data_IF_728191212348
#
_entry.id   IF_728191212348
#
_cell.length_a   1.000
_cell.length_b   1.000
_cell.length_c   1.000
_cell.angle_alpha   90.00
_cell.angle_beta   90.00
_cell.angle_gamma   90.00
#
_symmetry.space_group_name_H-M   'P 1'
#
loop_
_entity.id
_entity.type
_entity.pdbx_description
1 polymer ?
#
# COMPACT_ATOMS: atom_id res chain seq x y z
N UNK A 1 8.63 -77.24 48.78
CA UNK A 1 10.22 -76.62 49.44
C UNK A 1 10.78 -76.66 47.78
N UNK A 2 11.04 -75.47 47.53
CA UNK A 2 11.66 -73.96 48.28
C UNK A 2 11.36 -72.81 47.49
N UNK A 3 10.96 -71.71 47.86
CA UNK A 3 10.69 -70.14 47.17
C UNK A 3 12.62 -69.69 47.31
N UNK A 4 13.02 -68.52 47.21
CA UNK A 4 12.13 -67.31 46.24
C UNK A 4 13.08 -67.06 44.99
N UNK A 5 13.38 -65.73 44.07
CA UNK A 5 14.00 -64.92 44.37
C UNK A 5 13.76 -63.17 43.70
N UNK A 6 13.44 -62.17 43.88
CA UNK A 6 13.04 -61.05 43.36
C UNK A 6 14.45 -60.60 42.29
N UNK A 7 14.15 -60.09 41.04
CA UNK A 7 15.70 -59.11 40.68
C UNK A 7 14.85 -57.68 40.00
N UNK A 8 15.43 -57.17 41.47
CA UNK A 8 15.86 -55.16 40.95
C UNK A 8 16.15 -55.24 39.54
N UNK A 9 15.60 -53.99 38.67
CA UNK A 9 16.19 -53.28 37.83
C UNK A 9 17.17 -52.29 38.10
N UNK A 10 18.30 -52.67 37.55
CA UNK A 10 19.38 -51.79 37.49
C UNK A 10 19.67 -50.61 36.29
N UNK A 11 19.41 -49.26 36.31
CA UNK A 11 19.44 -48.35 35.50
C UNK A 11 21.17 -47.84 35.10
N UNK A 12 21.33 -48.54 33.60
CA UNK A 12 22.43 -47.96 33.39
C UNK A 12 23.10 -46.61 32.43
N UNK A 13 23.37 -45.60 33.38
CA UNK A 13 23.67 -44.29 32.65
C UNK A 13 24.79 -44.69 31.45
N UNK A 14 24.78 -44.52 30.38
CA UNK A 14 25.91 -44.56 29.66
C UNK A 14 26.33 -43.20 30.01
N UNK A 15 28.15 -42.86 29.71
CA UNK A 15 28.53 -41.40 30.06
C UNK A 15 28.73 -40.76 28.64
N UNK A 16 28.80 -39.17 29.22
CA UNK A 16 28.17 -38.18 28.06
C UNK A 16 30.04 -38.00 27.65
N UNK A 17 30.12 -37.84 26.56
CA UNK A 17 31.70 -37.59 26.20
C UNK A 17 31.49 -35.90 26.29
N UNK A 18 32.81 -35.05 26.57
CA UNK A 18 33.08 -34.04 26.70
C UNK A 18 32.56 -33.54 25.25
N UNK A 19 32.44 -32.15 25.56
CA UNK A 19 32.04 -30.80 24.56
C UNK A 19 32.71 -30.13 24.24
N UNK A 20 33.95 -29.93 23.26
CA UNK A 20 34.79 -29.44 22.70
C UNK A 20 34.40 -28.01 22.62
N UNK A 21 34.91 -26.76 23.15
CA UNK A 21 33.97 -25.74 22.60
C UNK A 21 35.11 -24.85 21.32
N UNK A 22 34.36 -24.14 20.74
CA UNK A 22 35.03 -23.56 19.54
C UNK A 22 35.54 -22.60 19.93
N UNK A 23 37.32 -22.30 19.57
CA UNK A 23 37.72 -20.92 19.87
C UNK A 23 36.99 -19.52 19.83
N UNK A 24 37.42 -19.02 20.63
CA UNK A 24 36.87 -17.27 20.60
C UNK A 24 38.09 -16.85 19.78
N UNK A 25 38.00 -15.74 18.22
CA UNK A 25 38.75 -15.25 17.99
C UNK A 25 38.67 -13.86 18.48
N UNK A 26 39.94 -13.31 19.11
CA UNK A 26 40.23 -12.48 19.79
C UNK A 26 39.62 -10.73 18.95
N UNK A 27 38.75 -10.37 18.91
CA UNK A 27 38.57 -8.81 18.10
C UNK A 27 39.92 -8.11 18.72
N UNK A 28 40.56 -7.40 17.54
CA UNK A 28 41.20 -6.48 17.93
C UNK A 28 40.59 -4.71 17.80
N UNK A 29 41.49 -3.93 18.61
CA UNK A 29 40.02 -3.04 18.96
C UNK A 29 39.83 -1.98 17.62
N UNK A 30 38.52 -1.14 17.70
CA UNK A 30 38.29 -0.22 16.84
C UNK A 30 38.40 0.86 16.96
N UNK A 31 38.93 1.64 16.26
CA UNK A 31 39.52 3.18 15.56
C UNK A 31 37.82 3.55 15.59
N UNK A 32 37.60 4.85 16.15
CA UNK A 32 36.57 5.31 15.51
C UNK A 32 37.48 6.70 14.65
N UNK A 33 36.46 6.66 13.26
CA UNK A 33 36.76 7.63 12.37
C UNK A 33 35.77 7.77 11.44
N UNK A 34 35.42 9.26 11.85
CA UNK A 34 34.91 10.48 11.06
C UNK A 34 33.78 10.31 10.07
N UNK A 35 32.57 10.88 11.02
CA UNK A 35 31.28 11.23 10.32
C UNK A 35 31.50 11.90 8.94
N UNK A 36 31.30 12.04 8.10
CA UNK A 36 31.33 12.76 6.76
C UNK A 36 29.99 13.33 6.11
N UNK A 37 29.60 14.54 7.23
CA UNK A 37 28.25 14.99 7.09
C UNK A 37 28.33 15.45 5.06
N UNK A 38 27.18 15.05 4.46
CA UNK A 38 27.45 15.60 2.85
C UNK A 38 26.24 17.06 2.85
N UNK A 39 26.98 17.91 2.99
CA UNK A 39 25.78 19.47 2.57
C UNK A 39 25.66 19.28 1.29
N UNK A 40 24.55 19.17 0.96
CA UNK A 40 23.97 19.51 -0.83
C UNK A 40 23.85 20.90 -0.80
N UNK A 41 24.96 21.91 -1.02
CA UNK A 41 24.67 22.77 -1.38
C UNK A 41 24.22 22.95 -2.67
N UNK A 42 22.92 23.63 -3.29
CA UNK A 42 22.56 24.13 -4.57
C UNK A 42 22.70 25.30 -4.91
N UNK A 43 24.15 25.49 -6.28
CA UNK A 43 24.29 26.29 -6.58
C UNK A 43 22.92 26.71 -8.06
N UNK A 44 22.88 27.88 -7.75
CA UNK A 44 22.23 28.76 -8.53
C UNK A 44 22.90 29.44 -10.22
N UNK A 45 22.57 28.55 -11.32
CA UNK A 45 23.90 28.54 -12.31
C UNK A 45 23.31 30.24 -12.35
N UNK A 46 24.18 30.94 -12.73
CA UNK A 46 23.87 32.54 -13.38
C UNK A 46 24.63 32.41 -14.54
N UNK A 47 24.24 31.97 -15.93
CA UNK A 47 24.85 32.49 -17.07
C UNK A 47 24.10 33.83 -17.64
N UNK A 48 24.69 34.87 -18.34
CA UNK A 48 24.77 36.04 -18.95
C UNK A 48 25.56 35.90 -20.26
N UNK A 49 25.27 36.26 -21.52
CA UNK A 49 25.91 36.21 -22.64
C UNK A 49 24.62 36.07 -23.96
N UNK A 50 24.09 36.87 -24.97
CA UNK A 50 24.76 38.40 -25.41
C UNK A 50 24.18 39.22 -26.25
N UNK A 51 24.54 39.85 -26.50
CA UNK A 51 23.67 41.38 -27.63
C UNK A 51 23.28 40.92 -28.79
N UNK A 52 22.66 41.71 -28.91
CA UNK A 52 21.47 42.06 -30.01
C UNK A 52 20.96 43.98 -30.35
N UNK A 53 21.72 44.17 -31.13
CA UNK A 53 21.30 45.95 -31.59
C UNK A 53 20.27 46.09 -32.11
N UNK A 54 19.64 46.82 -31.83
CA UNK A 54 18.31 47.87 -32.75
C UNK A 54 17.48 48.92 -32.24
N UNK A 55 17.56 50.02 -32.47
CA UNK A 55 17.69 50.88 -32.09
C UNK A 55 16.05 51.61 -32.01
N UNK A 56 15.59 52.16 -31.28
CA UNK A 56 14.10 53.67 -31.95
C UNK A 56 14.54 54.25 -31.04
N UNK A 57 13.99 55.47 -31.10
CA UNK A 57 14.40 56.80 -30.54
C UNK A 57 13.94 57.45 -29.09
N UNK A 58 14.69 58.38 -28.54
CA UNK A 58 14.19 59.14 -28.36
C UNK A 58 12.74 60.25 -27.17
N UNK A 59 12.59 59.87 -25.75
CA UNK A 59 12.61 61.32 -25.36
C UNK A 59 12.34 61.50 -23.95
N UNK A 60 13.51 62.21 -23.64
CA UNK A 60 13.44 63.52 -22.14
C UNK A 60 13.12 62.50 -20.71
N UNK A 61 13.63 63.73 -20.06
CA UNK A 61 14.76 63.40 -19.22
C UNK A 61 13.97 64.44 -17.57
N UNK A 62 14.52 64.52 -16.56
CA UNK A 62 14.71 63.56 -15.33
C UNK A 62 14.10 64.93 -14.33
N UNK A 63 13.16 64.21 -12.94
CA UNK A 63 13.78 64.93 -11.46
C UNK A 63 13.34 64.30 -10.20
N UNK A 64 14.61 64.87 -9.86
CA UNK A 64 15.09 63.86 -8.40
C UNK A 64 14.08 63.74 -7.02
N UNK A 65 14.54 62.12 -6.63
CA UNK A 65 14.38 62.02 -5.10
C UNK A 65 14.01 63.49 -4.43
N UNK A 66 13.73 63.09 -3.00
CA UNK A 66 14.43 62.61 -1.64
C UNK A 66 13.55 61.87 -1.11
N UNK A 67 14.32 61.31 -0.23
CA UNK A 67 13.75 60.92 1.36
C UNK A 67 13.22 61.20 2.36
N UNK A 68 12.17 60.81 3.30
CA UNK A 68 12.24 60.96 4.90
C UNK A 68 11.37 59.45 5.14
N UNK A 69 11.60 58.70 6.34
CA UNK A 69 11.12 58.73 7.15
C UNK A 69 11.30 59.62 8.44
N UNK A 70 9.75 59.10 9.36
CA UNK A 70 10.27 58.64 10.41
C UNK A 70 9.02 57.55 10.96
N UNK A 71 8.61 56.45 11.69
CA UNK A 71 8.05 55.82 12.56
C UNK A 71 7.60 56.81 13.88
N UNK A 72 7.16 55.97 15.30
CA UNK A 72 5.90 55.20 14.87
C UNK A 72 5.07 56.01 15.55
N UNK A 73 3.34 54.99 16.33
CA UNK A 73 3.07 55.16 17.17
C UNK A 73 1.54 54.56 17.35
N UNK A 74 1.47 53.64 18.63
CA UNK A 74 0.00 53.68 19.36
C UNK A 74 -0.78 52.88 18.90
N UNK A 75 -1.21 51.63 19.29
CA UNK A 75 -1.75 50.77 20.15
C UNK A 75 -2.94 52.31 21.12
N UNK A 76 -4.30 51.52 20.98
CA UNK A 76 -5.30 50.93 22.72
C UNK A 76 -6.19 50.22 22.14
N UNK A 77 -6.22 49.32 22.07
CA UNK A 77 -7.20 48.93 23.94
C UNK A 77 -8.76 48.63 23.32
N UNK A 78 -9.00 47.28 24.21
CA UNK A 78 -10.45 47.10 24.73
C UNK A 78 -11.62 46.90 23.74
N UNK A 79 -12.30 45.70 23.34
CA UNK A 79 -13.41 45.21 24.10
C UNK A 79 -14.62 45.20 23.76
N UNK A 80 -15.52 44.47 23.37
CA UNK A 80 -16.01 43.40 24.09
C UNK A 80 -17.02 42.85 23.89
N UNK A 81 -17.23 41.25 24.38
CA UNK A 81 -18.55 39.98 24.37
C UNK A 81 -19.59 40.78 24.18
N UNK A 82 -20.37 39.85 23.33
CA UNK A 82 -21.80 39.29 24.25
C UNK A 82 -22.54 38.38 22.85
N UNK A 83 -22.85 37.28 23.46
CA UNK A 83 -23.95 36.53 24.01
C UNK A 83 -24.99 36.35 22.74
N UNK A 84 -25.96 35.60 22.56
CA UNK A 84 -26.35 34.01 23.07
C UNK A 84 -27.26 33.39 22.01
N UNK A 85 -26.86 31.46 22.38
CA UNK A 85 -27.79 30.62 22.26
C UNK A 85 -29.63 30.72 21.99
N UNK A 86 -29.45 29.56 21.74
CA UNK A 86 -30.98 28.32 21.73
C UNK A 86 -32.64 29.10 21.71
N UNK A 87 -32.79 27.60 21.21
CA UNK A 87 -33.99 27.35 21.51
C UNK A 87 -34.67 26.01 20.53
N UNK A 88 -34.91 25.13 21.18
CA UNK A 88 -35.64 23.85 20.32
C UNK A 88 -37.03 24.42 21.73
N UNK A 89 -38.15 23.08 21.58
CA UNK A 89 -38.18 21.78 21.36
C UNK A 89 -40.01 21.56 20.56
N UNK A 90 -39.70 20.56 20.11
CA UNK A 90 -41.36 20.04 20.18
C UNK A 90 -41.60 18.11 19.44
N UNK A 91 -41.83 17.75 20.22
CA UNK A 91 -42.94 16.14 19.87
C UNK A 91 -43.71 16.02 20.62
N UNK A 92 -45.05 15.51 20.57
CA UNK A 92 -44.43 13.91 19.72
C UNK A 92 -46.42 13.61 19.09
N UNK A 93 -47.11 12.89 18.42
CA UNK A 93 -48.11 12.24 18.18
C UNK A 93 -47.96 10.66 17.63
N UNK A 94 -48.88 9.82 18.57
CA UNK A 94 -49.20 8.55 18.40
C UNK A 94 -50.94 8.54 17.62
N UNK A 95 -50.69 7.44 16.77
CA UNK A 95 -52.05 6.47 17.29
C UNK A 95 -52.04 5.57 15.98
N UNK A 96 -53.08 4.25 16.33
CA UNK A 96 -52.66 2.90 15.91
C UNK A 96 -53.84 2.91 14.53
N UNK A 97 -53.87 1.27 14.58
CA UNK A 97 -55.48 0.49 13.54
C UNK A 97 -54.79 0.71 12.12
N UNK A 98 -55.20 0.10 11.04
CA UNK A 98 -56.22 -1.41 11.09
C UNK A 98 -55.47 -2.29 9.46
N UNK A 99 -55.58 -3.44 10.25
CA UNK A 99 -55.81 -4.71 9.18
C UNK A 99 -56.03 -4.01 7.46
N UNK A 100 -55.68 -5.15 6.67
CA UNK A 100 -56.47 -5.96 5.76
C UNK A 100 -55.59 -6.80 5.17
N UNK A 101 -55.79 -7.98 4.78
CA UNK A 101 -55.66 -8.68 3.86
C UNK A 101 -56.44 -8.94 2.68
N UNK A 102 -55.65 -8.86 1.90
CA UNK A 102 -56.67 -9.17 0.07
C UNK A 102 -55.28 -9.81 -0.54
N UNK A 103 -55.05 -11.48 -0.82
CA UNK A 103 -54.89 -12.41 -1.76
C UNK A 103 -55.46 -11.97 -3.14
N UNK A 104 -55.27 -11.89 -4.40
CA UNK A 104 -55.31 -12.92 -5.46
C UNK A 104 -54.04 -12.92 -5.92
N UNK A 105 -53.92 -14.71 -6.13
CA UNK A 105 -54.42 -15.75 -6.95
C UNK A 105 -54.35 -15.35 -8.20
N UNK A 106 -53.20 -15.31 -9.31
CA UNK A 106 -53.87 -16.07 -10.48
C UNK A 106 -52.15 -16.35 -10.84
N UNK A 107 -51.77 -17.90 -10.84
CA UNK A 107 -50.95 -17.94 -12.11
C UNK A 107 -51.16 -18.36 -13.56
N UNK A 108 -50.90 -18.40 -14.44
CA UNK A 108 -50.63 -19.31 -15.65
C UNK A 108 -48.97 -19.68 -15.71
N UNK A 109 -49.45 -20.74 -15.94
CA UNK A 109 -48.59 -22.01 -17.68
C UNK A 109 -47.17 -21.49 -17.89
N UNK A 110 -46.86 -22.95 -17.55
CA UNK A 110 -45.40 -22.91 -18.27
C UNK A 110 -44.87 -23.00 -19.68
N UNK A 111 -44.12 -22.32 -20.44
CA UNK A 111 -43.61 -22.49 -21.44
C UNK A 111 -42.31 -22.99 -21.36
N UNK A 112 -41.85 -24.01 -21.51
CA UNK A 112 -40.71 -24.82 -21.39
C UNK A 112 -40.43 -24.30 -23.48
N UNK A 113 -39.31 -23.79 -23.38
CA UNK A 113 -38.30 -23.24 -24.64
C UNK A 113 -36.93 -23.60 -24.57
N UNK A 114 -36.38 -23.92 -24.91
CA UNK A 114 -34.78 -24.29 -25.46
C UNK A 114 -33.64 -24.14 -24.32
N UNK A 115 -33.42 -25.24 -24.07
CA UNK A 115 -31.75 -25.34 -23.55
C UNK A 115 -30.36 -24.84 -24.58
N UNK A 116 -30.17 -24.48 -24.32
CA UNK A 116 -29.05 -23.55 -24.91
C UNK A 116 -27.71 -24.88 -25.15
N UNK A 117 -28.13 -25.42 -25.95
CA UNK A 117 -26.68 -26.45 -26.70
C UNK A 117 -25.32 -25.96 -25.97
N UNK A 118 -24.97 -26.98 -25.52
CA UNK A 118 -23.33 -27.30 -25.07
C UNK A 118 -22.83 -26.55 -26.65
N UNK A 119 -22.47 -25.35 -25.80
CA UNK A 119 -21.04 -24.69 -26.37
C UNK A 119 -19.62 -25.45 -26.57
N UNK A 120 -19.20 -25.53 -27.40
CA UNK A 120 -18.33 -26.54 -27.82
C UNK A 120 -16.78 -26.31 -26.64
N UNK A 121 -16.03 -27.31 -26.14
CA UNK A 121 -15.02 -27.32 -24.97
C UNK A 121 -14.07 -26.90 -25.92
N UNK A 122 -13.40 -25.76 -25.59
CA UNK A 122 -12.45 -25.11 -26.29
C UNK A 122 -11.26 -26.05 -25.46
N UNK A 123 -10.69 -26.31 -26.73
CA UNK A 123 -9.47 -27.27 -26.13
C UNK A 123 -8.33 -26.37 -25.77
N UNK A 124 -7.70 -27.34 -24.14
CA UNK A 124 -7.05 -26.24 -23.85
C UNK A 124 -6.27 -25.90 -24.60
N UNK A 125 -5.60 -24.73 -24.94
CA UNK A 125 -4.85 -24.01 -24.88
C UNK A 125 -3.72 -24.00 -24.57
N UNK A 126 -2.78 -24.53 -24.34
CA UNK A 126 -1.53 -24.79 -23.78
C UNK A 126 -1.23 -23.48 -23.37
N UNK A 127 -0.98 -23.23 -22.07
CA UNK A 127 -0.53 -21.73 -21.18
C UNK A 127 0.65 -21.71 -20.95
N UNK A 128 1.42 -21.29 -21.80
CA UNK A 128 2.82 -21.04 -22.11
C UNK A 128 3.29 -20.57 -20.82
N UNK A 129 4.03 -21.14 -19.80
CA UNK A 129 4.59 -20.47 -18.64
C UNK A 129 5.82 -19.63 -18.98
N UNK A 130 5.48 -18.22 -18.28
CA UNK A 130 6.72 -17.37 -18.58
C UNK A 130 7.79 -17.65 -17.15
N UNK A 131 8.78 -17.33 -17.65
CA UNK A 131 10.18 -17.44 -16.60
C UNK A 131 10.20 -15.62 -16.48
N UNK A 132 10.02 -15.87 -15.22
CA UNK A 132 10.37 -14.73 -13.99
C UNK A 132 11.75 -14.88 -13.27
N UNK A 133 12.10 -13.57 -13.48
CA UNK A 133 13.86 -13.31 -12.78
C UNK A 133 13.51 -12.65 -11.06
N UNK A 134 13.61 -12.92 -10.16
CA UNK A 134 13.34 -12.33 -8.74
C UNK A 134 14.61 -12.50 -8.05
N UNK A 135 15.22 -11.51 -7.81
CA UNK A 135 17.14 -10.93 -7.64
C UNK A 135 16.84 -10.69 -5.74
N UNK A 136 17.91 -11.98 -5.57
CA UNK A 136 17.77 -11.66 -4.08
C UNK A 136 18.30 -10.07 -3.71
N UNK A 137 17.92 -9.26 -2.80
CA UNK A 137 18.52 -8.12 -2.20
C UNK A 137 18.39 -8.16 -1.13
N UNK A 138 19.38 -7.95 -0.61
CA UNK A 138 20.40 -7.81 1.33
C UNK A 138 19.89 -6.47 1.75
N UNK A 139 18.63 -5.66 2.06
CA UNK A 139 18.98 -4.59 2.79
C UNK A 139 18.22 -4.85 4.01
N UNK A 140 18.00 -3.85 4.98
CA UNK A 140 17.69 -3.38 6.30
C UNK A 140 15.73 -3.23 6.17
N UNK A 141 15.56 -4.10 7.46
CA UNK A 141 14.03 -3.85 7.30
C UNK A 141 13.23 -5.27 6.56
N UNK A 142 14.42 -6.45 6.20
CA UNK A 142 13.55 -7.30 5.06
C UNK A 142 12.91 -8.35 6.14
N UNK A 143 11.84 -9.22 5.53
CA UNK A 143 10.89 -10.00 6.03
C UNK A 143 11.13 -11.40 4.84
N UNK A 144 12.94 -12.01 5.02
CA UNK A 144 12.80 -13.23 3.83
C UNK A 144 12.37 -14.17 4.38
N UNK A 145 11.66 -14.77 3.16
CA UNK A 145 10.72 -15.96 3.44
C UNK A 145 11.17 -17.23 1.91
N UNK A 146 12.27 -16.36 1.20
CA UNK A 146 12.49 -17.17 0.34
C UNK A 146 12.00 -16.54 -0.90
N UNK A 147 12.95 -17.18 -1.90
CA UNK A 147 12.28 -16.62 -3.54
C UNK A 147 11.35 -16.85 -4.16
N UNK A 148 10.30 -16.51 -4.96
CA UNK A 148 9.14 -17.21 -5.83
C UNK A 148 9.86 -18.05 -6.55
N UNK A 149 8.59 -19.45 -7.11
CA UNK A 149 8.87 -19.61 -8.46
C UNK A 149 9.48 -19.35 -9.31
N UNK A 150 10.38 -19.62 -10.48
CA UNK A 150 10.80 -18.90 -11.37
C UNK A 150 9.33 -18.82 -12.70
N UNK A 151 8.83 -20.21 -12.41
CA UNK A 151 8.10 -20.29 -13.46
C UNK A 151 6.82 -19.21 -13.52
N UNK A 152 6.17 -18.41 -14.15
CA UNK A 152 4.85 -18.21 -13.60
C UNK A 152 3.89 -18.80 -14.83
N UNK A 153 2.81 -19.10 -14.51
CA UNK A 153 1.72 -19.59 -15.49
C UNK A 153 0.78 -17.84 -15.15
N UNK A 154 0.26 -17.92 -16.53
CA UNK A 154 -0.43 -16.50 -17.32
C UNK A 154 -1.99 -17.16 -16.61
N UNK A 155 -2.98 -15.93 -15.52
CA UNK A 155 -4.01 -16.09 -15.40
C UNK A 155 -4.62 -15.60 -14.68
N UNK A 156 -5.96 -15.06 -15.25
CA UNK A 156 -6.58 -14.11 -13.81
C UNK A 156 -6.60 -15.03 -12.78
N UNK A 157 -6.48 -14.52 -11.34
CA UNK A 157 -6.64 -14.86 -10.27
C UNK A 157 -6.89 -13.80 -9.91
N UNK A 158 -7.58 -14.47 -8.05
CA UNK A 158 -8.39 -13.67 -7.19
C UNK A 158 -7.83 -13.44 -5.72
N UNK A 159 -7.74 -12.11 -5.54
CA UNK A 159 -6.99 -12.17 -4.04
C UNK A 159 -7.86 -11.65 -3.35
N UNK A 160 -7.86 -12.21 -1.52
CA UNK A 160 -8.88 -11.64 -0.87
C UNK A 160 -7.88 -10.88 0.37
N UNK A 161 -7.84 -9.97 0.29
CA UNK A 161 -7.48 -8.61 1.34
C UNK A 161 -8.20 -8.72 2.37
N UNK A 162 -7.93 -9.25 3.67
CA UNK A 162 -8.61 -9.03 4.77
C UNK A 162 -7.96 -8.19 5.90
N UNK A 163 -8.60 -6.75 6.11
CA UNK A 163 -8.34 -5.93 6.78
C UNK A 163 -9.00 -5.59 8.43
N UNK A 164 -8.04 -5.37 9.46
CA UNK A 164 -9.34 -4.70 10.52
C UNK A 164 -10.49 -3.52 10.42
N UNK A 165 -10.15 -3.15 9.02
CA UNK A 165 -11.38 -2.28 8.50
C UNK A 165 -12.54 -2.67 7.56
N UNK A 166 -12.14 -3.75 7.59
CA UNK A 166 -12.84 -4.34 5.94
C UNK A 166 -12.60 -5.53 4.96
N UNK A 167 -13.27 -5.98 4.38
CA UNK A 167 -12.66 -7.03 3.20
C UNK A 167 -12.20 -6.20 1.77
N UNK A 168 -11.38 -6.43 1.23
CA UNK A 168 -11.01 -6.19 -0.11
C UNK A 168 -11.06 -7.21 -0.91
N UNK A 169 -11.49 -7.11 -2.13
CA UNK A 169 -11.27 -8.35 -3.01
C UNK A 169 -11.37 -7.71 -4.36
N UNK A 170 -9.82 -8.57 -4.71
CA UNK A 170 -9.23 -7.89 -5.75
C UNK A 170 -9.14 -9.40 -6.88
N UNK A 171 -9.45 -8.94 -7.97
CA UNK A 171 -8.98 -9.36 -9.54
C UNK A 171 -7.82 -9.14 -9.80
N UNK A 172 -6.82 -10.12 -10.35
CA UNK A 172 -5.46 -10.27 -10.24
C UNK A 172 -5.23 -10.29 -12.14
N UNK A 173 -4.45 -9.24 -12.31
CA UNK A 173 -4.27 -9.38 -14.01
C UNK A 173 -3.27 -10.59 -14.67
N UNK A 174 -3.78 -11.32 -15.61
CA UNK A 174 -3.02 -12.25 -16.03
C UNK A 174 -1.85 -11.88 -16.93
N UNK A 175 -2.09 -10.27 -17.11
CA UNK A 175 -0.79 -9.69 -18.06
C UNK A 175 0.50 -9.52 -17.15
N UNK A 176 0.30 -9.03 -15.85
CA UNK A 176 1.18 -9.39 -14.91
C UNK A 176 2.03 -10.63 -14.40
N UNK A 177 2.37 -11.65 -14.97
CA UNK A 177 2.60 -13.28 -14.80
C UNK A 177 3.60 -12.96 -13.71
N UNK A 178 4.33 -12.41 -13.48
CA UNK A 178 5.51 -12.15 -12.16
C UNK A 178 5.39 -11.62 -11.15
N UNK A 179 4.29 -10.52 -11.21
CA UNK A 179 4.41 -9.28 -10.26
C UNK A 179 2.80 -10.59 -9.34
N UNK A 180 2.04 -11.18 -10.37
CA UNK A 180 1.22 -11.57 -9.76
C UNK A 180 1.35 -13.29 -9.09
N UNK A 181 2.61 -14.04 -9.77
CA UNK A 181 3.27 -14.84 -8.95
C UNK A 181 3.85 -14.73 -7.83
N UNK A 182 4.71 -13.34 -7.52
CA UNK A 182 5.24 -13.23 -6.49
C UNK A 182 4.43 -12.31 -5.31
N UNK A 183 2.93 -11.92 -5.72
CA UNK A 183 1.92 -11.60 -4.90
C UNK A 183 1.67 -12.57 -3.99
N UNK A 184 1.23 -13.81 -4.97
CA UNK A 184 0.53 -14.93 -4.22
C UNK A 184 1.75 -16.24 -3.95
N UNK A 185 2.99 -15.95 -4.06
CA UNK A 185 4.11 -16.75 -3.61
C UNK A 185 3.91 -16.12 -2.01
N UNK A 186 4.36 -14.78 -1.99
CA UNK A 186 3.92 -14.14 -0.52
C UNK A 186 2.88 -14.15 0.60
N UNK A 187 1.72 -14.12 -0.23
CA UNK A 187 0.28 -14.51 0.30
C UNK A 187 0.52 -16.09 1.00
N UNK A 188 0.92 -17.08 0.02
CA UNK A 188 1.54 -18.32 0.54
C UNK A 188 1.57 -18.66 1.88
N UNK A 189 3.24 -17.60 2.07
CA UNK A 189 3.94 -17.60 3.43
C UNK A 189 3.04 -16.84 4.25
N UNK A 190 2.32 -16.40 3.93
CA UNK A 190 1.47 -15.43 4.90
C UNK A 190 2.29 -14.75 5.61
N UNK A 191 3.03 -13.93 4.54
CA UNK A 191 4.12 -12.68 4.87
C UNK A 191 3.68 -11.74 5.21
N UNK A 192 2.19 -11.18 4.69
CA UNK A 192 1.05 -10.09 4.62
C UNK A 192 0.48 -9.53 5.81
N UNK A 193 0.49 -11.05 6.63
CA UNK A 193 -0.56 -11.24 7.79
C UNK A 193 -0.12 -10.36 8.95
N UNK A 194 -0.61 -9.65 9.67
CA UNK A 194 -0.40 -8.57 10.80
C UNK A 194 0.53 -7.19 10.27
N UNK A 195 0.44 -7.07 8.74
CA UNK A 195 1.57 -5.80 8.48
C UNK A 195 0.58 -4.85 8.52
N UNK A 196 0.86 -3.87 8.45
CA UNK A 196 -0.05 -2.25 7.95
C UNK A 196 0.32 -1.53 7.01
N UNK A 197 -1.04 -0.87 6.60
CA UNK A 197 -0.98 0.25 5.46
C UNK A 197 -0.32 1.12 6.18
N UNK A 198 1.20 1.70 5.87
CA UNK A 198 2.03 2.16 6.56
C UNK A 198 1.72 4.26 6.11
N UNK A 199 1.19 4.07 4.77
CA UNK A 199 0.98 5.11 4.10
C UNK A 199 -0.62 5.78 3.33
N UNK A 200 -1.38 6.61 3.86
CA UNK A 200 -2.31 6.83 2.72
C UNK A 200 -1.78 8.54 2.18
N UNK A 201 -1.84 8.44 0.81
CA UNK A 201 -1.80 9.49 0.18
C UNK A 201 -2.89 9.97 -0.64
N UNK A 202 -3.60 11.13 -0.03
CA UNK A 202 -5.14 11.46 -0.49
C UNK A 202 -4.57 12.87 -0.95
N UNK A 203 -4.41 13.33 -2.13
CA UNK A 203 -4.01 14.16 -3.28
C UNK A 203 -4.61 14.27 -4.34
N UNK A 204 -5.27 15.35 -5.20
CA UNK A 204 -5.51 15.50 -6.50
C UNK A 204 -4.54 14.84 -7.52
N UNK A 205 -5.24 14.23 -8.10
CA UNK A 205 -4.54 13.74 -9.17
C UNK A 205 -3.44 12.58 -8.62
N UNK A 206 -3.30 11.63 -7.31
CA UNK A 206 -2.79 10.89 -6.83
C UNK A 206 -3.41 10.43 -5.68
N UNK A 207 -4.27 9.23 -5.75
CA UNK A 207 -4.68 8.72 -4.42
C UNK A 207 -4.09 6.90 -3.98
N UNK A 208 -3.41 7.19 -2.88
CA UNK A 208 -2.87 5.74 -2.74
C UNK A 208 -3.50 5.40 -1.22
N UNK A 209 -4.26 4.11 -0.54
CA UNK A 209 -3.36 3.04 0.55
C UNK A 209 -2.10 2.55 0.14
N UNK A 210 -0.96 2.55 0.83
CA UNK A 210 -0.04 1.79 0.43
C UNK A 210 0.37 0.61 1.80
N UNK A 211 0.50 -0.79 1.56
CA UNK A 211 0.36 -1.77 2.31
C UNK A 211 2.07 -2.56 2.06
N UNK A 212 1.88 -3.92 2.44
CA UNK A 212 2.96 -4.94 2.11
C UNK A 212 4.28 -4.32 2.64
N UNK A 213 5.01 -3.46 3.82
CA UNK A 213 5.87 -3.59 4.38
C UNK A 213 5.85 -3.99 5.80
N UNK A 214 6.35 -5.22 5.98
CA UNK A 214 6.58 -5.70 7.13
C UNK A 214 7.24 -4.88 8.62
N UNK A 215 8.01 -3.51 7.98
CA UNK A 215 8.61 -3.18 8.60
C UNK A 215 7.36 -1.54 9.24
N UNK A 216 6.75 -1.64 7.98
CA UNK A 216 5.53 -0.31 8.57
C UNK A 216 6.59 0.92 8.32
N UNK A 217 7.77 1.20 7.75
CA UNK A 217 8.51 2.12 7.40
C UNK A 217 8.49 2.69 6.34
N UNK A 218 8.14 2.19 5.10
CA UNK A 218 8.27 2.62 3.59
C UNK A 218 9.58 1.69 3.12
N UNK A 219 10.47 1.23 4.08
CA UNK A 219 11.90 1.25 3.45
C UNK A 219 12.01 -0.82 3.30
N UNK A 220 11.33 -1.55 3.71
CA UNK A 220 11.00 -2.80 4.03
C UNK A 220 10.31 -3.53 2.51
N UNK A 221 10.74 -5.02 2.97
CA UNK A 221 10.66 -5.78 1.58
C UNK A 221 10.84 -7.22 1.81
N UNK A 222 10.49 -7.83 0.73
CA UNK A 222 10.98 -9.41 1.10
C UNK A 222 12.19 -9.77 0.39
N UNK A 223 13.29 -9.07 0.82
CA UNK A 223 14.32 -9.37 0.63
C UNK A 223 14.87 -10.07 -1.12
N UNK A 224 14.26 -9.71 -1.99
CA UNK A 224 14.11 -9.73 -3.38
C UNK A 224 13.60 -8.36 -4.46
N UNK A 225 14.40 -8.21 -5.37
CA UNK A 225 13.55 -7.57 -5.91
C UNK A 225 13.19 -8.24 -7.66
N UNK A 226 12.44 -7.89 -8.53
CA UNK A 226 11.71 -7.85 -9.67
C UNK A 226 11.39 -6.87 -10.80
N UNK A 227 11.37 -6.97 -12.32
CA UNK A 227 10.91 -5.75 -12.77
C UNK A 227 9.96 -5.18 -12.80
N UNK A 228 9.41 -4.45 -13.71
CA UNK A 228 7.83 -3.94 -13.88
C UNK A 228 7.18 -4.39 -15.21
N UNK A 229 6.04 -4.72 -14.55
CA UNK A 229 5.29 -5.27 -15.54
C UNK A 229 4.12 -4.01 -16.35
N UNK A 230 3.43 -4.05 -17.88
CA UNK A 230 2.24 -3.36 -18.01
C UNK A 230 2.74 -1.74 -17.72
N UNK A 231 3.69 -1.23 -18.14
CA UNK A 231 3.70 0.21 -17.98
C UNK A 231 3.45 1.17 -18.83
N UNK A 232 3.83 0.38 -20.29
CA UNK A 232 3.22 1.10 -21.57
C UNK A 232 1.59 1.75 -21.78
N UNK A 233 1.03 2.40 -21.47
CA UNK A 233 -0.06 3.44 -21.82
C UNK A 233 -0.82 3.50 -20.13
N UNK A 234 -0.07 2.68 -19.60
CA UNK A 234 -0.47 2.23 -17.81
C UNK A 234 -1.27 3.29 -17.49
N UNK A 235 -2.73 3.36 -16.89
CA UNK A 235 -3.22 4.67 -16.26
C UNK A 235 -4.09 3.54 -14.56
N UNK A 236 -4.30 4.97 -14.15
CA UNK A 236 -4.93 4.45 -12.45
C UNK A 236 -6.30 4.80 -12.19
N UNK A 237 -7.56 4.02 -12.70
CA UNK A 237 -8.50 4.85 -12.41
C UNK A 237 -8.77 4.05 -11.36
N UNK A 238 -9.74 4.48 -10.77
CA UNK A 238 -10.70 3.66 -9.21
C UNK A 238 -10.57 2.16 -9.30
N UNK A 239 -10.01 1.67 -7.61
CA UNK A 239 -10.02 0.67 -7.62
C UNK A 239 -8.82 0.22 -8.23
N UNK A 240 -7.67 0.25 -8.88
CA UNK A 240 -6.55 0.04 -9.84
C UNK A 240 -5.44 -0.63 -8.20
N UNK A 241 -5.07 -1.81 -8.34
CA UNK A 241 -4.03 -2.31 -7.23
C UNK A 241 -2.50 -2.47 -8.01
N UNK A 242 -1.56 -1.51 -7.78
CA UNK A 242 -0.42 -1.98 -8.38
C UNK A 242 0.82 -1.71 -7.35
N UNK A 243 2.22 -2.10 -7.90
CA UNK A 243 3.20 -2.39 -6.92
C UNK A 243 3.53 -0.60 -6.59
N UNK A 244 4.11 -0.94 -5.28
CA UNK A 244 5.04 0.61 -5.03
C UNK A 244 6.14 0.17 -5.00
N UNK A 245 7.66 1.00 -5.54
CA UNK A 245 8.74 0.45 -5.96
C UNK A 245 9.51 1.18 -5.85
N UNK A 246 10.85 1.78 -5.91
CA UNK A 246 11.78 2.57 -5.09
C UNK A 246 12.46 3.17 -6.80
N UNK A 247 11.71 3.15 -7.65
CA UNK A 247 12.74 3.19 -9.21
C UNK A 247 12.58 2.04 -10.43
N UNK A 248 12.74 2.15 -10.94
CA UNK A 248 12.31 1.13 -11.99
C UNK A 248 13.26 -0.04 -11.93
N UNK A 249 12.68 -1.37 -11.60
CA UNK A 249 13.03 -2.78 -11.93
C UNK A 249 13.35 -2.80 -10.28
N UNK A 250 12.38 -2.19 -9.39
CA UNK A 250 12.31 -2.70 -7.84
C UNK A 250 11.26 -3.02 -7.41
N UNK A 251 10.54 -3.41 -7.54
CA UNK A 251 8.77 -4.24 -7.10
C UNK A 251 9.88 -5.29 -5.69
N UNK A 252 9.11 -5.02 -4.59
CA UNK A 252 9.18 -5.89 -3.85
C UNK A 252 7.70 -6.37 -3.35
N UNK A 253 7.20 -6.48 -2.21
CA UNK A 253 6.34 -6.61 -1.30
C UNK A 253 5.44 -5.25 -1.33
N UNK A 254 5.65 -4.36 -1.16
CA UNK A 254 4.64 -3.18 -1.54
C UNK A 254 3.73 -3.09 -2.27
N UNK A 255 2.61 -2.74 -2.20
CA UNK A 255 1.26 -2.25 -2.91
C UNK A 255 0.32 -1.11 -2.69
N UNK A 256 0.20 -0.61 -3.44
CA UNK A 256 -1.11 0.45 -3.22
C UNK A 256 -2.18 0.28 -3.99
N UNK A 257 -3.51 0.39 -3.39
CA UNK A 257 -4.88 0.99 -3.60
C UNK A 257 -5.11 2.15 -4.31
N UNK A 258 -5.49 1.98 -4.85
CA UNK A 258 -5.94 3.36 -5.89
C UNK A 258 -7.50 3.65 -5.80
N UNK A 259 -7.40 4.58 -4.98
CA UNK A 259 -9.38 4.57 -4.19
C UNK A 259 -10.14 5.73 -5.25
N UNK A 260 -9.56 6.93 -5.68
CA UNK A 260 -10.43 8.10 -6.62
C UNK A 260 -9.57 7.88 -8.45
N UNK A 261 -10.17 8.45 -9.02
CA UNK A 261 -9.46 8.26 -10.41
C UNK A 261 -8.20 9.27 -10.12
N UNK A 262 -7.12 8.74 -10.49
CA UNK A 262 -5.75 9.19 -10.41
C UNK A 262 -4.78 9.26 -11.68
N UNK A 263 -3.77 9.95 -11.89
CA UNK A 263 -3.56 10.60 -12.89
C UNK A 263 -2.18 10.62 -12.66
N UNK A 264 -1.03 9.99 -12.57
CA UNK A 264 0.28 9.90 -12.36
C UNK A 264 1.01 9.39 -13.04
N UNK A 265 2.41 9.43 -13.35
CA UNK A 265 3.17 8.58 -14.09
C UNK A 265 3.15 7.11 -14.46
N UNK A 266 3.25 6.60 -15.66
CA UNK A 266 3.13 5.16 -15.42
C UNK A 266 4.11 4.22 -15.21
N UNK A 267 4.82 4.75 -13.95
CA UNK A 267 6.15 3.73 -12.96
C UNK A 267 5.86 2.87 -12.32
N UNK A 268 4.49 2.34 -11.79
CA UNK A 268 4.11 1.19 -11.32
C UNK A 268 3.45 0.33 -11.85
N UNK A 269 3.55 -1.19 -11.63
CA UNK A 269 2.56 -1.77 -12.31
C UNK A 269 1.58 -1.93 -12.01
N UNK A 270 0.55 -1.53 -12.99
CA UNK A 270 -0.82 -2.24 -12.38
C UNK A 270 -0.98 -3.53 -12.45
N UNK A 271 -1.27 -4.32 -11.22
CA UNK A 271 -1.53 -6.07 -11.17
C UNK A 271 -3.17 -6.52 -10.77
N UNK A 272 -3.84 -5.69 -10.94
CA UNK A 272 -5.48 -5.70 -10.54
C UNK A 272 -5.92 -4.83 -10.17
N UNK A 273 -7.03 -5.11 -10.26
CA UNK A 273 -8.85 -3.99 -10.19
C UNK A 273 -9.32 -4.38 -8.63
N UNK A 274 -9.80 -4.28 -8.24
CA UNK A 274 -10.88 -4.29 -7.06
C UNK A 274 -12.31 -4.40 -7.51
N UNK A 275 -12.71 -5.63 -7.16
CA UNK A 275 -14.28 -5.84 -7.21
C UNK A 275 -14.52 -5.82 -5.92
N UNK A 276 -14.17 -5.95 -5.08
CA UNK A 276 -15.50 -5.90 -4.03
C UNK A 276 -14.50 -5.22 -2.83
N UNK A 277 -15.25 -4.19 -1.75
CA UNK A 277 -14.66 -3.51 -1.15
C UNK A 277 -14.07 -1.86 -1.22
N UNK A 278 -14.44 -1.34 -2.37
CA UNK A 278 -14.41 0.03 -2.54
C UNK A 278 -14.75 1.08 -1.77
N UNK A 279 -15.68 0.65 -1.04
CA UNK A 279 -16.28 1.48 0.82
C UNK A 279 -15.58 1.24 1.55
N UNK A 280 -14.65 0.23 1.93
CA UNK A 280 -13.38 0.15 2.61
C UNK A 280 -12.98 1.08 2.23
N UNK A 281 -12.24 1.30 1.37
CA UNK A 281 -11.47 2.00 1.20
C UNK A 281 -11.54 3.60 0.92
N UNK A 282 -12.73 3.84 0.66
CA UNK A 282 -13.22 5.07 1.07
C UNK A 282 -13.54 5.87 2.25
N UNK A 283 -13.81 5.02 3.07
CA UNK A 283 -13.92 4.89 4.52
C UNK A 283 -12.84 5.42 5.39
N UNK A 284 -11.44 4.61 4.73
CA UNK A 284 -10.23 5.03 5.24
C UNK A 284 -9.86 6.43 4.71
N UNK A 285 -10.36 6.45 3.55
CA UNK A 285 -9.67 7.71 2.53
C UNK A 285 -10.37 9.32 3.24
N UNK A 286 -11.63 8.50 3.79
CA UNK A 286 -12.21 10.06 4.42
C UNK A 286 -11.84 10.44 6.09
N UNK A 287 -11.80 9.04 6.59
CA UNK A 287 -10.82 9.65 7.87
C UNK A 287 -9.60 10.41 7.95
N UNK A 288 -8.96 10.46 6.62
CA UNK A 288 -7.96 11.03 6.27
C UNK A 288 -6.25 10.50 7.26
N UNK A 289 -5.38 11.65 7.29
CA UNK A 289 -3.82 10.93 7.55
C UNK A 289 -4.04 11.00 9.36
N UNK A 290 -3.18 10.78 10.24
CA UNK A 290 -2.66 11.12 11.26
C UNK A 290 -2.21 12.08 11.34
N UNK A 291 -1.09 12.79 10.74
CA UNK A 291 -0.91 13.96 10.27
C UNK A 291 -1.77 15.31 10.09
N UNK A 292 -2.83 14.90 9.69
CA UNK A 292 -4.02 15.72 9.05
C UNK A 292 -3.48 16.45 7.81
N UNK A 293 -2.27 15.83 7.07
CA UNK A 293 -1.67 16.21 5.75
C UNK A 293 -2.46 15.61 4.53
N UNK A 294 -2.30 15.68 3.49
CA UNK A 294 -2.28 14.64 2.24
C UNK A 294 -1.91 13.70 2.39
N UNK A 295 -0.60 13.41 3.12
CA UNK A 295 0.27 12.32 2.88
C UNK A 295 0.51 12.05 4.45
N UNK A 296 0.51 10.85 4.27
CA UNK A 296 0.85 10.33 5.91
C UNK A 296 0.22 9.03 6.09
N UNK A 297 0.10 8.43 7.50
CA UNK A 297 -0.18 7.59 7.86
C UNK A 297 -1.73 7.46 8.86
N UNK A 298 -2.16 6.07 7.82
CA UNK A 298 -3.45 6.45 7.87
C UNK A 298 -4.16 6.65 9.98
N UNK A 299 -5.20 7.84 9.60
CA UNK A 299 -5.87 8.41 11.26
C UNK A 299 -6.01 7.09 11.49
N UNK A 300 -7.08 6.24 11.15
CA UNK A 300 -7.20 4.87 12.07
C UNK A 300 -6.10 3.63 11.29
N UNK A 301 -5.10 2.61 12.41
CA UNK A 301 -4.70 2.08 11.58
C UNK A 301 -5.18 1.21 10.86
N UNK A 302 -4.62 0.51 9.57
CA UNK A 302 -5.43 -0.27 8.41
C UNK A 302 -4.38 -1.81 9.11
N UNK A 303 -4.82 -2.78 8.97
CA UNK A 303 -3.89 -3.75 9.42
C UNK A 303 -4.52 -5.15 8.10
N UNK A 304 -3.54 -5.07 7.93
CA UNK A 304 -3.87 -6.70 6.53
C UNK A 304 -3.82 -7.98 7.67
N UNK A 305 -5.26 -8.23 8.25
CA UNK A 305 -5.10 -9.97 8.70
C UNK A 305 -4.73 -10.99 8.15
N UNK A 306 -5.17 -11.01 7.00
CA UNK A 306 -4.71 -12.12 6.37
C UNK A 306 -5.49 -11.56 4.16
N UNK A 307 -3.92 -12.31 3.82
CA UNK A 307 -3.95 -12.11 2.38
C UNK A 307 -3.74 -13.00 1.62
N UNK A 308 -5.02 -13.71 0.88
CA UNK A 308 -5.28 -15.28 0.09
C UNK A 308 -5.33 -14.84 -1.09
N UNK A 309 -4.59 -15.69 -2.12
CA UNK A 309 -4.71 -15.72 -3.50
C UNK A 309 -5.37 -16.87 -3.90
N UNK A 310 -6.46 -17.26 -4.81
CA UNK A 310 -6.70 -18.31 -5.67
C UNK A 310 -6.79 -18.52 -7.16
#
# INVERSE_FOLDING_TARGET
MAAPVQRKGGSTRRPRAPRVAPAQKKKGPFTPGVIATLLVLILLGTTAILVGSGAFTKSDTPVAAPSNTPAPSETPTSAESSTASTTAPATPSTTQSTTQSTTPSASPTASASAAPTASAAATPTTISSVNCTYTRSSGGNEKFTGLPPTKATPGQKTATVVTNRGTIVVTLYATAPCTVNSFAFLASKSYFDGTKCHRLLNAPGFTALQCGDPSATGSGGPGYAFADENLTGATYPRGTLAMANAGAGTNGSQFFFVFKDSQFSPNYTPFGKVVSGLDVLDAIAAEGTDNGQSDGAPKKTVTLSSVRVK
#
